data_IF_829381324668
#
_entry.id   IF_829381324668
#
_cell.length_a   1.000
_cell.length_b   1.000
_cell.length_c   1.000
_cell.angle_alpha   90.00
_cell.angle_beta   90.00
_cell.angle_gamma   90.00
#
_symmetry.space_group_name_H-M   'P 1'
#
loop_
_entity.id
_entity.type
_entity.pdbx_description
1 polymer ?
#
# COMPACT_ATOMS: atom_id res chain seq x y z
N UNK A 1 24.98 42.00 -27.49
CA UNK A 1 25.04 41.31 -27.46
C UNK A 1 24.09 40.59 -26.48
N UNK A 2 23.59 39.51 -26.79
CA UNK A 2 22.74 38.65 -26.18
C UNK A 2 23.68 38.11 -25.45
N UNK A 3 23.42 37.69 -23.86
CA UNK A 3 23.65 36.48 -23.16
C UNK A 3 22.61 35.26 -23.23
N UNK A 4 22.89 34.29 -23.37
CA UNK A 4 22.34 33.40 -23.52
C UNK A 4 22.89 32.49 -22.24
N UNK A 5 22.26 32.23 -21.19
CA UNK A 5 22.55 31.10 -19.89
C UNK A 5 21.89 29.99 -20.80
N UNK A 6 22.88 29.37 -21.47
CA UNK A 6 22.44 27.82 -21.19
C UNK A 6 22.77 27.29 -19.72
N UNK A 7 21.66 26.68 -19.19
CA UNK A 7 21.85 25.80 -18.24
C UNK A 7 21.83 24.44 -18.65
N UNK A 8 22.69 23.34 -18.17
CA UNK A 8 22.60 21.97 -17.82
C UNK A 8 21.51 21.68 -17.91
N UNK A 9 21.27 20.38 -18.58
CA UNK A 9 19.73 20.05 -18.20
C UNK A 9 20.07 19.38 -16.79
N UNK A 10 19.31 19.44 -16.14
CA UNK A 10 19.07 19.20 -14.89
C UNK A 10 18.88 17.37 -14.96
N UNK A 11 19.92 16.79 -14.71
CA UNK A 11 20.34 15.48 -14.15
C UNK A 11 19.02 14.25 -13.67
N UNK A 12 18.08 13.21 -13.89
CA UNK A 12 17.13 12.73 -13.94
C UNK A 12 16.97 12.86 -12.59
N UNK A 13 15.79 13.47 -11.93
CA UNK A 13 15.02 13.64 -10.40
C UNK A 13 15.71 12.15 -9.81
N UNK A 14 16.30 12.41 -8.61
CA UNK A 14 16.17 10.98 -7.53
C UNK A 14 15.06 10.66 -6.48
N UNK A 15 14.59 12.16 -6.25
CA UNK A 15 13.41 12.05 -4.99
C UNK A 15 12.39 13.41 -5.81
N UNK A 16 10.79 13.33 -4.82
CA UNK A 16 10.05 13.51 -4.94
C UNK A 16 9.56 14.43 -3.81
N UNK A 17 9.12 15.18 -3.52
CA UNK A 17 8.40 15.83 -2.27
C UNK A 17 6.91 16.22 -2.89
N UNK A 18 5.78 16.10 -1.18
CA UNK A 18 5.06 16.29 -1.49
C UNK A 18 4.00 15.98 0.36
N UNK A 19 3.26 17.04 0.21
CA UNK A 19 2.46 17.06 1.12
C UNK A 19 2.23 18.21 1.98
N UNK A 20 1.12 18.58 2.73
CA UNK A 20 0.74 19.61 3.58
C UNK A 20 1.74 20.43 3.89
N UNK A 21 3.20 20.03 4.84
CA UNK A 21 4.11 21.18 5.03
C UNK A 21 4.96 21.45 4.26
N UNK A 22 4.56 21.27 2.73
CA UNK A 22 5.07 21.97 1.72
C UNK A 22 4.34 23.54 0.80
N UNK A 23 2.92 23.50 1.66
CA UNK A 23 2.27 24.70 1.39
C UNK A 23 1.53 24.92 2.27
N UNK A 24 1.32 24.42 3.50
CA UNK A 24 0.72 25.08 4.66
C UNK A 24 0.89 24.75 6.04
N UNK A 25 0.42 25.28 7.18
CA UNK A 25 0.81 24.63 8.35
C UNK A 25 0.34 25.95 9.42
N UNK A 26 0.78 25.59 10.81
CA UNK A 26 0.35 26.56 11.89
C UNK A 26 1.45 26.88 12.79
N UNK A 27 1.50 27.87 13.52
CA UNK A 27 2.71 28.48 13.90
C UNK A 27 2.56 27.41 15.45
N UNK A 28 3.36 26.69 15.47
CA UNK A 28 3.93 26.00 16.84
C UNK A 28 3.41 24.78 17.28
N UNK A 29 2.98 23.91 15.57
CA UNK A 29 2.52 23.00 15.58
C UNK A 29 3.57 22.45 14.50
N UNK A 30 3.57 20.90 14.01
CA UNK A 30 4.63 20.49 13.10
C UNK A 30 3.99 20.73 11.34
N UNK A 31 4.60 21.05 10.75
CA UNK A 31 4.12 21.04 9.32
C UNK A 31 4.98 19.79 8.89
N UNK A 32 4.47 18.99 8.03
CA UNK A 32 4.68 17.21 7.73
C UNK A 32 4.23 17.50 6.15
N UNK A 33 5.26 16.31 5.32
CA UNK A 33 5.55 16.51 4.26
C UNK A 33 6.20 15.41 4.31
N UNK A 34 6.07 14.69 2.96
CA UNK A 34 6.78 13.23 2.42
C UNK A 34 8.11 13.61 1.68
N UNK A 35 9.05 12.90 1.76
CA UNK A 35 10.07 12.47 0.51
C UNK A 35 10.02 11.57 0.25
N UNK A 36 10.11 11.04 -1.50
CA UNK A 36 10.00 9.73 -1.79
C UNK A 36 11.06 9.52 -2.78
N UNK A 37 11.54 8.52 -3.15
CA UNK A 37 12.46 8.20 -4.48
C UNK A 37 11.62 7.62 -5.70
N UNK A 38 12.18 8.27 -6.19
CA UNK A 38 11.66 7.85 -8.02
C UNK A 38 11.90 6.72 -8.85
N UNK A 39 13.57 6.13 -8.07
CA UNK A 39 13.94 4.95 -8.69
C UNK A 39 14.79 4.92 -7.76
N UNK A 40 15.69 3.32 -7.48
CA UNK A 40 16.39 2.86 -7.48
C UNK A 40 18.01 3.71 -6.64
N UNK A 41 18.07 5.09 -7.25
CA UNK A 41 19.19 5.72 -7.03
C UNK A 41 19.34 6.50 -5.58
N UNK A 42 20.13 6.27 -4.67
CA UNK A 42 20.18 6.80 -3.72
C UNK A 42 20.78 8.29 -3.42
N UNK A 43 20.07 9.24 -3.50
CA UNK A 43 21.16 10.61 -3.11
C UNK A 43 20.98 11.16 -1.80
N UNK A 44 21.82 11.98 -1.37
CA UNK A 44 22.22 12.51 0.04
C UNK A 44 21.13 14.22 -0.19
N UNK A 45 20.37 13.51 0.71
CA UNK A 45 18.62 14.65 1.05
C UNK A 45 19.60 15.36 2.21
N UNK A 46 19.06 17.18 2.31
CA UNK A 46 19.26 17.90 2.81
C UNK A 46 18.10 19.23 2.81
N UNK A 47 17.33 19.68 3.96
CA UNK A 47 16.75 20.91 3.96
C UNK A 47 17.02 21.78 4.26
N UNK A 48 16.64 23.05 3.81
CA UNK A 48 16.76 24.37 4.57
C UNK A 48 15.52 25.08 4.53
N UNK A 49 15.52 26.06 5.50
CA UNK A 49 14.09 26.80 5.61
C UNK A 49 14.59 28.27 5.76
N UNK A 50 13.86 28.56 4.79
CA UNK A 50 14.17 30.38 5.13
C UNK A 50 12.19 31.35 5.16
N UNK A 51 12.35 31.80 6.44
CA UNK A 51 11.28 32.51 6.52
C UNK A 51 11.54 33.59 8.12
N UNK A 52 10.10 33.77 8.08
CA UNK A 52 10.27 34.58 9.49
C UNK A 52 10.97 34.40 10.46
N UNK A 53 10.84 33.03 10.81
CA UNK A 53 11.61 32.06 12.14
C UNK A 53 12.42 31.30 11.62
N UNK A 54 13.49 30.95 12.58
CA UNK A 54 14.24 29.48 12.21
C UNK A 54 13.38 28.55 13.01
N UNK A 55 13.04 27.51 11.83
CA UNK A 55 12.02 26.46 12.20
C UNK A 55 12.97 24.66 12.36
N UNK A 56 12.70 24.61 13.20
CA UNK A 56 13.51 22.94 13.59
C UNK A 56 12.78 22.41 12.58
N UNK A 57 13.87 21.15 12.05
CA UNK A 57 13.28 20.11 11.41
C UNK A 57 13.86 18.87 11.32
N UNK A 58 12.86 17.67 11.49
CA UNK A 58 13.25 16.47 11.54
C UNK A 58 12.90 15.89 10.59
N UNK A 59 13.76 14.52 9.91
CA UNK A 59 13.87 13.53 9.18
C UNK A 59 13.55 12.24 9.31
N UNK A 60 12.33 11.70 9.45
CA UNK A 60 12.60 9.93 9.97
C UNK A 60 12.34 9.35 8.33
N UNK A 61 13.72 8.37 8.66
CA UNK A 61 13.74 7.68 7.47
C UNK A 61 12.80 6.37 7.60
N UNK A 62 11.85 5.83 6.76
CA UNK A 62 11.12 4.41 7.17
C UNK A 62 11.20 3.81 6.45
N UNK A 63 12.67 3.36 5.76
CA UNK A 63 13.18 1.95 5.16
C UNK A 63 12.72 1.66 3.88
N UNK A 64 11.64 2.15 3.60
CA UNK A 64 11.18 1.92 2.32
C UNK A 64 11.02 2.67 0.96
N UNK A 65 12.32 3.69 1.36
CA UNK A 65 12.65 4.63 0.01
C UNK A 65 11.77 5.59 0.28
N UNK A 66 11.36 6.31 1.25
CA UNK A 66 10.81 7.31 1.53
C UNK A 66 10.65 7.82 3.28
N UNK A 67 10.77 9.07 3.47
CA UNK A 67 11.00 9.63 4.75
C UNK A 67 10.13 10.72 4.75
N UNK A 68 9.75 10.80 6.44
CA UNK A 68 8.55 12.10 7.03
C UNK A 68 9.36 13.08 6.90
N UNK A 69 9.29 13.99 6.80
CA UNK A 69 9.75 15.50 6.94
C UNK A 69 8.56 16.17 8.24
N UNK A 70 9.10 16.73 8.84
CA UNK A 70 8.46 17.70 10.16
C UNK A 70 9.62 18.66 10.30
N UNK A 71 8.77 20.15 10.26
CA UNK A 71 9.37 21.80 11.50
C UNK A 71 8.37 21.94 11.81
N UNK A 72 8.87 22.69 12.41
CA UNK A 72 8.36 23.25 14.20
C UNK A 72 8.17 24.78 13.63
N UNK A 73 7.27 25.89 12.47
CA UNK A 73 7.65 27.18 12.32
C UNK A 73 7.27 27.83 13.94
N UNK A 74 7.82 28.78 14.30
CA UNK A 74 7.49 29.65 15.62
C UNK A 74 6.50 31.18 15.28
N UNK A 75 6.21 31.62 13.85
CA UNK A 75 5.91 32.41 13.62
C UNK A 75 5.15 32.40 12.36
N UNK A 76 3.83 33.03 12.37
CA UNK A 76 3.21 33.01 10.67
C UNK A 76 3.88 34.09 9.60
N UNK A 77 3.64 33.48 8.68
CA UNK A 77 4.12 34.07 7.15
C UNK A 77 4.44 32.96 5.95
N UNK A 78 5.41 33.70 5.51
CA UNK A 78 5.60 32.78 4.61
C UNK A 78 7.19 31.74 4.31
N UNK A 79 7.04 30.75 4.10
CA UNK A 79 8.46 30.06 4.51
C UNK A 79 8.81 29.34 2.76
N UNK A 80 9.97 29.61 2.76
CA UNK A 80 10.60 28.52 1.85
C UNK A 80 10.92 27.46 1.95
N UNK A 81 10.52 26.60 1.80
CA UNK A 81 11.25 25.19 2.04
C UNK A 81 12.03 24.35 1.00
N UNK A 82 13.34 24.26 1.21
CA UNK A 82 14.33 23.77 0.63
C UNK A 82 14.30 22.23 0.71
N UNK A 83 14.07 21.40 -0.40
CA UNK A 83 14.54 20.06 -0.53
C UNK A 83 15.34 20.32 -1.28
N UNK A 84 16.77 19.53 -0.90
CA UNK A 84 17.86 19.10 -1.62
C UNK A 84 18.13 17.86 -1.63
N UNK A 85 18.53 17.24 -3.18
CA UNK A 85 19.22 16.03 -3.34
C UNK A 85 20.53 16.18 -4.07
N UNK A 86 21.85 15.64 -3.35
CA UNK A 86 22.63 15.99 -3.90
C UNK A 86 23.29 17.33 -4.31
N UNK A 87 23.05 18.25 -3.34
CA UNK A 87 23.54 19.73 -3.44
C UNK A 87 22.62 20.49 -4.19
N UNK A 88 21.55 19.59 -5.16
CA UNK A 88 21.25 20.81 -5.93
C UNK A 88 19.55 20.69 -5.44
N UNK A 89 18.71 21.86 -5.43
CA UNK A 89 17.09 22.18 -5.45
C UNK A 89 16.56 20.59 -6.35
N UNK A 90 15.58 20.43 -5.87
CA UNK A 90 14.79 19.22 -6.42
C UNK A 90 13.59 20.32 -7.48
N UNK A 91 12.53 19.02 -7.92
CA UNK A 91 11.80 19.70 -8.67
C UNK A 91 10.80 20.27 -8.20
N UNK A 92 10.11 21.88 -8.91
CA UNK A 92 9.59 22.52 -7.57
C UNK A 92 9.91 23.37 -5.87
N UNK A 93 11.58 22.47 -5.61
CA UNK A 93 12.09 23.52 -4.34
C UNK A 93 12.96 24.78 -4.92
N UNK A 94 12.69 25.98 -4.45
CA UNK A 94 11.87 25.65 -2.94
C UNK A 94 10.05 25.96 -3.22
N UNK A 95 9.72 25.33 -2.28
CA UNK A 95 8.37 25.06 -1.77
C UNK A 95 7.98 26.50 -1.06
N UNK A 96 6.62 26.90 -1.46
CA UNK A 96 6.50 28.03 -0.81
C UNK A 96 5.15 27.47 0.35
N UNK A 97 5.50 27.53 1.62
CA UNK A 97 4.11 27.62 2.49
C UNK A 97 4.15 28.33 3.30
N UNK A 98 2.27 28.65 3.42
CA UNK A 98 2.01 29.71 4.66
C UNK A 98 1.35 29.17 5.91
N UNK A 99 2.54 29.82 6.69
CA UNK A 99 2.11 29.37 7.96
C UNK A 99 1.13 30.12 8.87
N UNK A 100 -0.26 29.56 9.20
CA UNK A 100 -1.01 30.12 9.96
C UNK A 100 -0.85 30.63 11.00
N UNK A 101 -1.48 31.85 12.02
CA UNK A 101 -1.43 31.76 13.56
C UNK A 101 -2.24 30.55 13.85
N UNK A 102 -1.51 30.21 15.33
CA UNK A 102 -2.33 29.29 16.09
C UNK A 102 -3.88 29.65 16.51
N UNK A 103 -4.66 28.71 16.33
CA UNK A 103 -6.02 28.53 16.77
C UNK A 103 -6.08 27.87 18.15
N UNK A 104 -6.31 28.09 18.89
CA UNK A 104 -7.18 27.30 20.37
C UNK A 104 -8.31 26.80 20.02
N UNK A 105 -8.74 26.83 18.71
CA UNK A 105 -10.44 25.85 18.85
C UNK A 105 -10.22 24.93 18.15
N UNK A 106 -9.04 23.86 17.73
CA UNK A 106 -8.76 23.16 16.94
C UNK A 106 -7.69 21.94 17.55
N UNK A 107 -8.26 21.00 17.69
CA UNK A 107 -7.20 19.87 18.49
C UNK A 107 -7.26 18.68 17.43
N UNK A 108 -5.94 18.97 16.79
CA UNK A 108 -5.80 17.49 16.01
C UNK A 108 -5.11 16.42 16.13
N UNK A 109 -4.61 16.24 17.60
CA UNK A 109 -4.36 15.28 18.41
C UNK A 109 -5.66 14.67 18.70
N UNK A 110 -6.66 15.04 18.43
CA UNK A 110 -7.72 14.08 19.40
C UNK A 110 -8.89 13.79 18.41
N UNK A 111 -8.16 13.75 16.94
CA UNK A 111 -8.78 13.04 15.36
C UNK A 111 -8.09 11.85 15.50
N UNK A 112 -9.38 10.91 15.17
CA UNK A 112 -8.87 9.62 15.24
C UNK A 112 -9.28 9.01 14.15
N UNK A 113 -8.32 7.98 13.33
CA UNK A 113 -8.65 7.74 12.22
C UNK A 113 -8.31 6.10 12.32
N UNK A 114 -9.03 5.23 11.71
CA UNK A 114 -8.91 3.94 11.83
C UNK A 114 -10.16 3.02 10.31
N UNK A 115 -9.50 1.79 10.09
CA UNK A 115 -10.44 1.10 9.24
C UNK A 115 -9.54 0.27 7.98
N UNK A 116 -9.83 -0.22 7.23
CA UNK A 116 -8.81 -1.45 6.58
C UNK A 116 -8.16 -0.51 5.63
N UNK A 117 -8.47 0.46 4.88
CA UNK A 117 -8.23 1.24 4.14
C UNK A 117 -6.08 2.07 5.07
N UNK A 118 -6.30 2.51 5.80
CA UNK A 118 -5.12 2.75 6.27
C UNK A 118 -4.12 1.50 7.28
N UNK A 119 -4.72 0.29 6.90
CA UNK A 119 -3.84 -0.88 7.77
C UNK A 119 -2.47 -0.89 6.56
N UNK A 120 -1.36 -1.15 7.37
CA UNK A 120 -0.44 -1.35 6.08
C UNK A 120 -0.43 -2.89 5.34
N UNK A 121 -1.54 -3.51 5.95
CA UNK A 121 -1.64 -4.55 5.26
C UNK A 121 -2.93 -5.13 4.90
N UNK A 122 -3.34 -5.98 3.95
CA UNK A 122 -4.97 -6.50 3.70
C UNK A 122 -5.70 -5.77 2.65
N UNK A 123 -5.05 -4.76 2.38
CA UNK A 123 -5.90 -4.31 1.07
C UNK A 123 -5.21 -4.70 -0.40
N UNK A 124 -6.24 -5.27 -1.44
CA UNK A 124 -6.07 -6.11 -2.60
C UNK A 124 -6.31 -4.52 -3.52
N UNK A 125 -5.82 -4.90 -4.92
CA UNK A 125 -6.10 -4.44 -6.30
C UNK A 125 -7.54 -4.20 -6.68
N UNK A 126 -8.50 -3.71 -7.13
CA UNK A 126 -9.46 -3.44 -7.31
C UNK A 126 -10.85 -3.54 -6.42
N UNK A 127 -10.68 -3.55 -5.19
CA UNK A 127 -11.37 -3.81 -3.88
C UNK A 127 -11.34 -2.61 -3.23
N UNK A 128 -12.52 -2.32 -2.91
CA UNK A 128 -12.55 -0.84 -1.84
C UNK A 128 -11.76 -0.95 -0.47
N UNK A 129 -11.20 -0.06 -0.66
CA UNK A 129 -11.00 0.22 0.87
C UNK A 129 -11.33 1.39 1.84
N UNK A 130 -11.96 0.87 2.84
CA UNK A 130 -12.76 1.83 3.51
C UNK A 130 -11.71 2.58 4.78
N UNK A 131 -12.34 3.55 5.30
CA UNK A 131 -11.74 4.09 6.70
C UNK A 131 -12.51 5.03 6.71
N UNK A 132 -12.40 5.54 8.23
CA UNK A 132 -13.33 6.13 8.82
C UNK A 132 -12.53 7.61 9.74
N UNK A 133 -12.48 8.43 9.34
CA UNK A 133 -11.83 9.20 10.28
C UNK A 133 -13.02 10.24 11.44
N UNK A 134 -12.83 10.25 12.58
CA UNK A 134 -13.61 10.25 13.93
C UNK A 134 -12.95 11.72 14.44
N UNK A 135 -13.84 12.93 14.32
CA UNK A 135 -13.31 14.70 14.47
C UNK A 135 -13.94 15.07 15.72
N UNK A 136 -14.86 13.89 16.90
CA UNK A 136 -15.29 14.31 17.87
C UNK A 136 -14.22 14.36 18.81
N UNK A 137 -14.39 15.86 19.76
CA UNK A 137 -13.84 16.59 20.59
C UNK A 137 -12.91 17.42 19.77
N UNK A 138 -12.29 17.17 18.77
CA UNK A 138 -11.19 18.09 18.06
C UNK A 138 -11.49 19.54 17.84
N UNK A 139 -12.66 20.02 18.04
CA UNK A 139 -13.12 21.61 18.06
C UNK A 139 -13.34 21.46 16.40
N UNK A 140 -13.10 22.71 15.83
CA UNK A 140 -13.63 23.49 14.52
C UNK A 140 -12.46 23.53 13.46
N UNK A 141 -12.48 22.31 12.55
CA UNK A 141 -11.35 22.30 11.77
C UNK A 141 -12.12 22.33 10.33
N UNK A 142 -10.94 22.24 9.48
CA UNK A 142 -11.07 21.85 8.28
C UNK A 142 -10.51 20.48 8.07
N UNK A 143 -11.32 19.36 7.49
CA UNK A 143 -10.67 17.67 6.60
C UNK A 143 -9.95 18.32 5.30
N UNK A 144 -8.62 18.05 5.42
CA UNK A 144 -8.16 17.90 3.89
C UNK A 144 -7.03 16.33 4.22
N UNK A 145 -7.27 16.17 2.92
CA UNK A 145 -6.42 14.41 2.93
C UNK A 145 -5.75 14.81 1.20
N UNK A 146 -4.35 14.18 1.67
CA UNK A 146 -3.20 14.34 0.44
C UNK A 146 -2.89 13.05 0.89
N UNK A 147 -2.87 12.80 -0.55
CA UNK A 147 -2.51 11.01 -0.98
C UNK A 147 -2.17 10.55 -2.29
N UNK A 148 -1.44 10.31 -2.04
CA UNK A 148 -0.02 9.95 -3.49
C UNK A 148 0.09 8.13 -3.44
N UNK A 149 0.10 7.40 -4.73
CA UNK A 149 0.96 5.87 -4.75
C UNK A 149 2.50 6.41 -5.01
N UNK A 150 3.03 5.23 -4.78
CA UNK A 150 4.73 5.33 -4.98
C UNK A 150 5.16 5.94 -6.30
N UNK A 151 4.73 5.73 -7.42
CA UNK A 151 4.52 6.28 -8.64
C UNK A 151 4.38 8.10 -8.07
N UNK A 152 3.44 8.16 -7.71
CA UNK A 152 3.36 9.97 -7.74
C UNK A 152 2.19 10.09 -8.21
N UNK A 153 1.42 8.98 -8.25
CA UNK A 153 -0.11 9.30 -9.00
C UNK A 153 -0.84 9.58 -7.51
N UNK A 154 -2.00 10.34 -8.16
CA UNK A 154 -2.59 11.08 -6.74
C UNK A 154 -3.88 10.04 -6.53
N UNK A 155 -4.05 9.55 -5.51
CA UNK A 155 -5.31 8.46 -4.67
C UNK A 155 -6.69 9.08 -5.02
N UNK A 156 -7.42 8.59 -5.44
CA UNK A 156 -9.19 9.25 -5.38
C UNK A 156 -9.69 8.71 -4.10
N UNK A 157 -9.97 9.76 -2.96
CA UNK A 157 -10.45 9.06 -2.01
C UNK A 157 -11.63 10.17 -2.08
N UNK A 158 -13.08 9.17 -2.20
CA UNK A 158 -14.56 9.83 -1.76
C UNK A 158 -14.51 9.60 -0.23
N UNK A 159 -14.92 10.92 0.11
CA UNK A 159 -15.15 11.28 1.47
C UNK A 159 -16.89 11.68 1.70
N UNK A 160 -17.43 10.77 2.74
CA UNK A 160 -18.98 11.64 2.89
C UNK A 160 -18.79 11.97 4.25
N UNK A 161 -19.16 12.93 4.54
CA UNK A 161 -19.70 13.53 6.23
C UNK A 161 -20.80 12.86 6.43
N UNK A 162 -20.63 12.22 7.86
CA UNK A 162 -21.89 11.87 7.90
C UNK A 162 -22.74 12.31 9.17
N UNK A 163 -22.52 13.69 9.10
CA UNK A 163 -23.28 14.93 10.27
C UNK A 163 -22.98 14.85 11.39
N UNK A 164 -22.17 13.60 12.18
CA UNK A 164 -22.45 13.53 13.61
C UNK A 164 -20.11 13.56 14.15
N UNK A 165 -19.93 14.16 13.10
CA UNK A 165 -18.26 14.70 12.93
C UNK A 165 -17.59 13.73 12.99
N UNK A 166 -18.00 12.67 12.09
CA UNK A 166 -17.44 11.79 11.54
C UNK A 166 -17.27 11.79 9.97
N UNK A 167 -15.98 11.15 9.49
CA UNK A 167 -16.13 11.15 7.81
C UNK A 167 -16.02 9.71 7.32
N UNK A 168 -16.72 9.36 6.70
CA UNK A 168 -16.57 7.67 6.01
C UNK A 168 -15.72 7.93 4.52
N UNK A 169 -14.23 7.53 4.33
CA UNK A 169 -13.60 7.62 3.38
C UNK A 169 -13.28 6.10 2.33
N UNK A 170 -13.27 6.05 1.41
CA UNK A 170 -13.19 4.30 0.54
C UNK A 170 -12.51 5.27 -0.55
N UNK A 171 -11.35 4.26 -1.22
CA UNK A 171 -11.09 4.36 -2.57
C UNK A 171 -10.78 3.07 -2.72
N UNK A 172 -10.04 2.81 -4.29
CA UNK A 172 -10.14 1.61 -4.95
C UNK A 172 -9.01 1.44 -5.56
N UNK A 173 -7.71 0.83 -5.01
CA UNK A 173 -6.39 1.20 -5.68
C UNK A 173 -6.33 0.35 -6.58
N UNK A 174 -5.85 0.47 -7.62
CA UNK A 174 -5.90 -0.43 -9.24
C UNK A 174 -4.16 -0.33 -9.86
N UNK A 175 -3.24 -0.39 -8.32
CA UNK A 175 -2.07 -0.85 -8.60
C UNK A 175 -1.38 -1.38 -7.15
N UNK A 176 -0.74 -2.47 -7.48
CA UNK A 176 -0.62 -3.20 -6.06
C UNK A 176 1.01 -2.57 -5.71
N UNK A 177 1.05 -1.47 -5.59
CA UNK A 177 2.28 -0.46 -4.93
C UNK A 177 1.36 0.02 -3.29
N UNK A 178 2.50 0.42 -2.69
CA UNK A 178 2.63 1.84 -1.80
C UNK A 178 1.55 2.80 -1.85
N UNK A 179 0.71 2.99 -1.43
CA UNK A 179 -0.28 4.17 -1.17
C UNK A 179 0.17 5.15 0.30
N UNK A 180 0.30 6.32 0.12
CA UNK A 180 0.42 7.03 1.23
C UNK A 180 -0.69 7.56 1.45
N UNK A 181 -1.34 7.83 2.66
CA UNK A 181 -2.24 8.93 3.06
C UNK A 181 -1.98 9.57 4.41
N UNK A 182 -1.69 11.03 3.70
CA UNK A 182 -1.85 12.29 4.61
C UNK A 182 -3.40 12.87 5.26
N UNK A 183 -3.37 12.74 6.50
CA UNK A 183 -4.69 13.62 7.06
C UNK A 183 -4.62 14.60 7.94
N UNK A 184 -4.79 15.54 7.47
CA UNK A 184 -4.95 17.08 8.19
C UNK A 184 -6.40 17.61 8.85
N UNK A 185 -6.39 17.85 10.09
CA UNK A 185 -7.64 18.77 10.39
C UNK A 185 -6.76 20.41 11.21
N UNK A 186 -7.82 21.05 10.72
CA UNK A 186 -7.43 22.55 10.96
C UNK A 186 -5.69 22.76 10.25
N UNK A 187 -5.18 22.27 9.09
CA UNK A 187 -3.92 22.55 8.64
C UNK A 187 -2.81 21.65 9.23
N UNK A 188 -3.47 20.88 10.28
CA UNK A 188 -2.40 20.06 11.00
C UNK A 188 -2.25 18.73 11.07
N UNK A 189 -1.00 18.01 10.59
CA UNK A 189 -1.26 16.67 10.41
C UNK A 189 -1.64 15.56 12.12
N UNK A 190 -2.69 14.35 11.39
CA UNK A 190 -3.34 14.36 12.58
C UNK A 190 -2.70 13.01 13.32
N UNK A 191 -2.78 12.43 14.59
CA UNK A 191 -2.16 11.37 14.72
C UNK A 191 -1.75 10.25 13.57
N UNK A 192 -0.80 9.22 14.00
CA UNK A 192 -0.58 8.15 12.91
C UNK A 192 -0.41 9.03 11.56
N UNK A 193 -0.63 9.73 10.78
CA UNK A 193 -0.63 10.45 9.68
C UNK A 193 0.65 10.82 9.21
N UNK A 194 1.73 10.46 8.69
CA UNK A 194 1.04 9.76 7.36
C UNK A 194 1.06 7.94 7.13
N UNK A 195 -0.54 7.54 6.95
CA UNK A 195 -0.70 6.17 6.77
C UNK A 195 0.07 5.56 5.33
N UNK A 196 0.70 4.87 5.89
CA UNK A 196 1.67 3.81 4.14
C UNK A 196 0.77 2.79 4.35
N UNK A 197 0.61 2.19 3.18
CA UNK A 197 -0.09 0.99 2.70
C UNK A 197 0.10 0.15 2.11
N UNK A 198 0.41 -0.90 1.96
CA UNK A 198 0.90 -1.67 1.32
C UNK A 198 -0.16 -2.02 0.24
N UNK A 199 -0.58 -2.10 -1.08
CA UNK A 199 -1.33 -3.03 -1.58
C UNK A 199 -1.09 -4.23 -2.56
N UNK A 200 -1.99 -5.59 -2.33
CA UNK A 200 -1.81 -6.77 -2.61
C UNK A 200 -2.34 -6.73 -4.17
N UNK A 201 -2.02 -7.41 -4.69
CA UNK A 201 -2.26 -8.17 -5.96
C UNK A 201 -3.83 -8.68 -5.93
N UNK A 202 -3.77 -9.48 -4.87
CA UNK A 202 -4.96 -10.09 -4.98
C UNK A 202 -4.91 -11.64 -4.89
N UNK A 203 -5.92 -12.44 -5.30
CA UNK A 203 -5.92 -13.53 -5.06
C UNK A 203 -6.64 -13.77 -6.90
N UNK A 204 -6.34 -14.96 -7.84
CA UNK A 204 -7.06 -15.04 -8.95
C UNK A 204 -7.30 -17.15 -9.16
N UNK A 205 -7.60 -17.14 -8.70
CA UNK A 205 -7.96 -18.51 -8.39
C UNK A 205 -8.89 -19.25 -10.10
N UNK A 206 -9.22 -18.62 -10.88
CA UNK A 206 -9.53 -18.80 -12.05
C UNK A 206 -8.23 -18.52 -13.03
N UNK A 207 -7.05 -17.95 -12.84
CA UNK A 207 -6.15 -18.08 -13.20
C UNK A 207 -4.88 -19.82 -13.06
N UNK A 208 -5.75 -20.26 -11.79
CA UNK A 208 -4.79 -21.66 -11.51
C UNK A 208 -5.17 -22.93 -12.70
N UNK A 209 -3.86 -23.58 -12.58
CA UNK A 209 -3.94 -24.74 -13.76
C UNK A 209 -3.31 -25.62 -13.26
N UNK A 210 -4.22 -26.90 -13.36
CA UNK A 210 -4.06 -28.31 -12.79
C UNK A 210 -4.22 -29.24 -14.40
N UNK A 211 -3.14 -29.80 -14.51
CA UNK A 211 -2.54 -30.70 -15.38
C UNK A 211 -1.83 -32.53 -14.97
N UNK A 212 -1.55 -33.33 -15.25
CA UNK A 212 -0.46 -34.21 -15.57
C UNK A 212 -1.13 -35.52 -15.61
N UNK A 213 -0.36 -36.61 -15.55
CA UNK A 213 -1.35 -37.77 -15.08
C UNK A 213 -2.12 -38.28 -15.05
N UNK A 214 -2.59 -37.50 -13.14
CA UNK A 214 -3.20 -37.85 -12.17
C UNK A 214 -4.42 -37.23 -12.62
N UNK A 215 -4.50 -36.39 -13.06
CA UNK A 215 -5.98 -35.47 -13.59
C UNK A 215 -6.78 -36.26 -14.71
N UNK A 216 -5.73 -36.94 -15.79
CA UNK A 216 -6.60 -37.31 -16.67
C UNK A 216 -7.90 -38.52 -16.80
N UNK A 217 -8.90 -38.16 -17.29
CA UNK A 217 -10.10 -38.95 -17.06
C UNK A 217 -9.94 -40.35 -17.40
N UNK A 218 -8.95 -40.95 -17.66
CA UNK A 218 -8.49 -42.45 -18.04
C UNK A 218 -7.20 -42.69 -18.16
N UNK A 219 -6.47 -43.87 -17.91
CA UNK A 219 -5.31 -44.30 -18.15
C UNK A 219 -4.31 -44.57 -17.08
N UNK A 220 -5.14 -44.37 -15.57
CA UNK A 220 -4.58 -44.89 -14.04
C UNK A 220 -5.13 -45.80 -13.72
N UNK A 221 -3.73 -46.65 -13.43
CA UNK A 221 -3.80 -48.42 -12.68
C UNK A 221 -4.34 -47.80 -11.03
N UNK A 222 -5.11 -48.73 -10.54
CA UNK A 222 -5.10 -48.67 -8.77
C UNK A 222 -4.12 -49.51 -8.57
N UNK A 223 -3.17 -49.24 -7.32
CA UNK A 223 -1.73 -49.54 -6.48
C UNK A 223 -0.83 -48.72 -7.58
N UNK A 224 -0.88 -48.02 -8.50
CA UNK A 224 0.15 -47.50 -9.04
C UNK A 224 0.32 -46.12 -8.71
N UNK A 225 1.75 -45.55 -8.66
CA UNK A 225 1.65 -44.31 -7.68
C UNK A 225 1.46 -43.02 -9.10
N UNK A 226 1.01 -42.12 -8.83
CA UNK A 226 0.60 -40.94 -10.23
C UNK A 226 0.28 -39.41 -9.20
N UNK A 227 0.95 -38.70 -10.39
CA UNK A 227 0.87 -37.56 -9.72
C UNK A 227 -0.04 -36.10 -10.78
N UNK A 228 -0.15 -34.89 -10.31
CA UNK A 228 -0.01 -33.65 -11.18
C UNK A 228 0.32 -32.89 -10.65
N UNK A 229 0.50 -31.23 -11.38
CA UNK A 229 0.78 -30.48 -11.33
C UNK A 229 -0.01 -29.38 -10.69
N UNK A 230 -0.12 -28.61 -10.00
CA UNK A 230 -0.98 -27.50 -9.78
C UNK A 230 0.20 -26.26 -10.03
N UNK A 231 -0.41 -25.24 -11.44
CA UNK A 231 0.42 -24.36 -11.52
C UNK A 231 -0.51 -22.71 -11.18
N UNK A 232 0.17 -22.18 -10.00
CA UNK A 232 -0.28 -21.09 -9.16
C UNK A 232 0.51 -19.88 -9.63
N UNK A 233 1.12 -19.95 -10.79
CA UNK A 233 2.38 -18.43 -11.25
C UNK A 233 1.34 -17.60 -11.73
N UNK A 234 0.48 -17.46 -12.21
CA UNK A 234 -0.50 -16.32 -12.72
C UNK A 234 -1.71 -16.17 -11.40
N UNK A 235 -1.83 -16.62 -10.39
CA UNK A 235 -3.13 -16.80 -9.54
C UNK A 235 -2.71 -15.57 -8.19
N UNK A 236 -1.76 -14.90 -8.13
CA UNK A 236 -1.39 -13.77 -7.71
C UNK A 236 -0.90 -14.76 -6.00
N UNK A 237 -2.00 -13.71 -4.77
CA UNK A 237 -1.46 -14.23 -3.76
C UNK A 237 -2.82 -15.04 -2.90
N UNK A 238 -2.14 -16.03 -2.25
CA UNK A 238 -3.23 -17.57 -1.91
C UNK A 238 -2.61 -18.76 -1.46
N UNK A 239 -3.12 -19.61 -0.56
CA UNK A 239 -2.63 -20.85 -0.14
C UNK A 239 -3.48 -22.13 -1.28
N UNK A 240 -3.02 -22.67 -1.71
CA UNK A 240 -3.56 -23.94 -1.79
C UNK A 240 -3.66 -25.36 -1.34
N UNK A 241 -4.95 -25.43 -1.65
CA UNK A 241 -6.04 -26.88 -0.69
C UNK A 241 -6.41 -27.48 -1.32
N UNK A 242 -6.15 -29.00 -0.79
CA UNK A 242 -6.23 -29.95 -2.19
C UNK A 242 -7.27 -30.96 -1.35
N UNK A 243 -7.81 -31.70 -1.88
CA UNK A 243 -8.52 -32.90 -1.47
C UNK A 243 -8.84 -33.77 -2.52
N UNK A 244 -8.50 -34.95 -2.70
CA UNK A 244 -8.86 -35.93 -3.13
C UNK A 244 -9.99 -37.28 -2.35
N UNK A 245 -10.94 -37.91 -3.21
CA UNK A 245 -11.83 -38.08 -2.75
C UNK A 245 -12.04 -39.44 -3.66
N UNK A 246 -12.27 -40.39 -3.14
CA UNK A 246 -12.64 -42.22 -4.27
C UNK A 246 -14.44 -42.09 -3.70
N UNK A 247 -15.01 -42.55 -4.86
CA UNK A 247 -16.52 -42.52 -4.95
C UNK A 247 -16.59 -44.31 -3.69
N UNK A 248 -17.62 -44.35 -3.32
CA UNK A 248 -18.41 -45.47 -2.37
C UNK A 248 -17.85 -46.50 -3.12
N UNK A 249 -17.75 -47.50 -2.88
CA UNK A 249 -17.31 -49.24 -3.14
C UNK A 249 -15.69 -49.62 -4.00
N UNK A 250 -15.14 -47.85 -4.11
CA UNK A 250 -13.70 -48.45 -4.16
C UNK A 250 -12.95 -48.79 -2.77
N UNK A 251 -12.86 -48.11 -2.01
CA UNK A 251 -12.36 -48.73 -0.34
C UNK A 251 -13.37 -49.42 0.53
N UNK A 252 -14.83 -48.53 0.60
CA UNK A 252 -15.50 -49.34 1.27
C UNK A 252 -16.91 -48.56 0.75
N UNK A 253 -17.81 -49.14 1.98
CA UNK A 253 -19.50 -48.67 1.37
C UNK A 253 -19.50 -47.04 1.05
N UNK A 254 -18.81 -46.55 1.82
CA UNK A 254 -18.87 -44.57 1.76
C UNK A 254 -17.45 -44.03 1.54
N UNK A 255 -17.60 -42.84 0.50
CA UNK A 255 -16.81 -41.45 -0.01
C UNK A 255 -15.78 -41.74 1.32
N UNK A 256 -14.62 -41.82 0.54
CA UNK A 256 -13.29 -41.79 1.67
C UNK A 256 -12.45 -41.24 0.68
N UNK A 257 -11.83 -40.44 1.76
CA UNK A 257 -10.84 -39.34 1.49
C UNK A 257 -9.50 -40.48 1.20
N UNK A 258 -8.43 -39.98 -0.14
CA UNK A 258 -7.53 -40.63 -0.20
C UNK A 258 -6.03 -39.58 0.35
N UNK A 259 -5.11 -40.22 0.62
CA UNK A 259 -3.91 -39.44 1.08
C UNK A 259 -2.84 -39.24 -0.01
N UNK A 260 -2.43 -38.08 -0.01
CA UNK A 260 -1.75 -37.25 -1.05
C UNK A 260 -0.04 -37.26 -0.28
N UNK A 261 0.44 -36.67 -1.41
CA UNK A 261 1.96 -35.57 -0.84
C UNK A 261 1.76 -34.51 -1.63
N UNK A 262 2.15 -33.42 -0.96
CA UNK A 262 2.27 -32.14 -1.62
C UNK A 262 3.83 -31.48 -1.38
N UNK A 263 4.07 -31.21 -2.56
CA UNK A 263 5.63 -30.69 -3.22
C UNK A 263 5.51 -29.10 -3.51
N UNK A 264 6.06 -28.11 -2.84
CA UNK A 264 6.13 -26.81 -3.46
C UNK A 264 7.76 -26.65 -3.94
N UNK A 265 7.68 -26.13 -5.31
CA UNK A 265 8.11 -26.07 -6.64
C UNK A 265 8.76 -24.72 -5.98
N UNK A 266 9.87 -24.27 -7.04
CA UNK A 266 10.55 -23.07 -6.59
C UNK A 266 9.80 -21.87 -7.70
N UNK A 267 9.17 -22.53 -8.79
CA UNK A 267 8.32 -21.44 -9.50
C UNK A 267 6.53 -21.31 -9.83
N UNK A 268 6.02 -21.22 -8.41
CA UNK A 268 5.04 -21.17 -8.02
C UNK A 268 4.27 -22.32 -8.34
N UNK A 269 4.74 -23.27 -8.52
CA UNK A 269 3.88 -24.84 -8.67
C UNK A 269 4.03 -25.67 -7.90
N UNK A 270 2.90 -26.81 -7.27
CA UNK A 270 2.72 -27.49 -7.03
C UNK A 270 2.45 -29.10 -7.49
N UNK A 271 3.48 -30.05 -6.97
CA UNK A 271 3.47 -31.17 -6.76
C UNK A 271 2.86 -32.19 -6.76
N UNK A 272 1.70 -32.64 -6.64
CA UNK A 272 0.85 -33.38 -5.62
C UNK A 272 1.12 -35.13 -6.17
N UNK A 273 0.92 -35.77 -5.24
CA UNK A 273 1.72 -37.47 -5.80
C UNK A 273 0.59 -38.37 -4.59
N UNK A 274 -0.24 -39.15 -5.47
CA UNK A 274 -1.10 -40.27 -4.52
C UNK A 274 -1.19 -41.59 -5.44
N UNK A 275 -1.74 -42.27 -4.94
CA UNK A 275 -1.87 -43.72 -5.49
C UNK A 275 -3.50 -44.12 -5.06
N UNK A 276 -4.16 -44.48 -6.36
CA UNK A 276 -5.31 -45.17 -6.30
C UNK A 276 -5.01 -45.88 -5.65
N UNK A 277 -6.39 -46.30 -4.48
CA UNK A 277 -6.18 -47.71 -4.11
C UNK A 277 -7.24 -48.67 -4.51
N UNK A 278 -7.89 -48.31 -5.77
CA UNK A 278 -8.46 -49.55 -6.05
C UNK A 278 -9.26 -48.58 -6.93
N UNK A 279 -9.70 -49.90 -7.99
CA UNK A 279 -10.36 -49.32 -9.43
C UNK A 279 -11.79 -48.57 -9.20
N UNK A 280 -12.44 -47.29 -10.08
CA UNK A 280 -13.38 -46.36 -9.26
C UNK A 280 -13.30 -44.76 -10.45
N UNK A 281 -13.82 -44.30 -8.99
CA UNK A 281 -14.10 -42.98 -9.64
C UNK A 281 -13.75 -42.31 -8.71
N UNK A 282 -12.59 -41.13 -8.88
CA UNK A 282 -12.10 -40.31 -7.76
C UNK A 282 -12.29 -38.71 -8.13
N UNK A 283 -12.71 -37.84 -7.63
CA UNK A 283 -12.89 -36.62 -7.53
C UNK A 283 -11.70 -35.96 -6.78
N UNK A 284 -11.28 -34.71 -7.47
CA UNK A 284 -9.84 -34.07 -6.70
C UNK A 284 -10.31 -32.96 -7.05
N UNK A 285 -10.66 -32.01 -5.49
CA UNK A 285 -10.57 -30.38 -5.92
C UNK A 285 -9.32 -29.81 -5.48
N UNK A 286 -9.30 -28.88 -5.99
CA UNK A 286 -8.00 -27.84 -5.75
C UNK A 286 -8.70 -26.07 -5.39
N UNK A 287 -8.86 -25.75 -4.39
CA UNK A 287 -8.43 -24.85 -3.52
C UNK A 287 -7.47 -23.52 -3.87
N UNK A 288 -7.91 -22.42 -4.31
CA UNK A 288 -7.04 -21.22 -3.91
C UNK A 288 -7.29 -20.12 -3.74
N UNK A 289 -6.44 -19.44 -2.20
CA UNK A 289 -7.46 -18.61 -1.32
C UNK A 289 -8.68 -18.86 -1.22
N UNK A 290 -9.22 -20.15 -0.44
CA UNK A 290 -10.50 -21.26 -0.48
C UNK A 290 -10.96 -20.89 -1.28
N UNK A 291 -10.81 -20.84 -3.08
CA UNK A 291 -12.36 -21.03 -3.74
C UNK A 291 -11.30 -22.24 -4.83
#
# INVERSE_FOLDING_TARGET
PFEVQVSEEAGPQKVRAWGPGLETGVVGKSADFVVEAIGTEVGTLGFSIEGPSQAKIECDDKGDGSCDVRYWPTEAGDYAVHVICDDEDIKDSPFMAHILAANNDVYPENVKCFGPGLEPLGCIVNKAADFTIDTNGAGRGELKLYAQDAEGLPIDIQITDRGDSSFFCVYIPTKPIKHTIIITWGEVNVPSSPFRVTIGEGSHPENVKVYGPGVEKAGLKANEPTYFTVDCSDAGQGDVSIGIKCAPGVVGPAEADIDFDIIKNDNDTFTVKYTPPGAGQYTIMVLFADQ
#
